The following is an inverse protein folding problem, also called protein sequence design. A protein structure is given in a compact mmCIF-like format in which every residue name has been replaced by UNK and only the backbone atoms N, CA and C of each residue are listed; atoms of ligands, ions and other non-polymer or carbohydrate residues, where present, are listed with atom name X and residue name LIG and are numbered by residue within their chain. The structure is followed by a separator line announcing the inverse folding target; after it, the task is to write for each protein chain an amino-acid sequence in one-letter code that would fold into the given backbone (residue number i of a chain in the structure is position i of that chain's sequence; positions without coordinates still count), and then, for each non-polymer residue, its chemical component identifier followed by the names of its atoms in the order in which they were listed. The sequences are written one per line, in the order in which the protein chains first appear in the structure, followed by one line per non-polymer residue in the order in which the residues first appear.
data_IF_179410808483
#
_entry.id   IF_179410808483
#
_cell.length_a   1.000
_cell.length_b   1.000
_cell.length_c   1.000
_cell.angle_alpha   90.00
_cell.angle_beta   90.00
_cell.angle_gamma   90.00
#
_symmetry.space_group_name_H-M   'P 1'
#
loop_
_entity.id
_entity.type
_entity.pdbx_description
1 polymer ?
#
# COMPACT_ATOMS: atom_id res chain seq x y z
N UNK A 1 -18.53 22.93 11.90
CA UNK A 1 -17.71 21.58 12.07
C UNK A 1 -18.29 20.20 11.29
N UNK A 2 -18.01 20.26 10.07
CA UNK A 2 -18.77 19.18 9.15
C UNK A 2 -18.27 17.58 9.57
N UNK A 3 -19.28 16.55 9.92
CA UNK A 3 -19.27 15.77 9.85
C UNK A 3 -18.67 14.54 9.18
N UNK A 4 -18.30 15.18 8.33
CA UNK A 4 -17.13 14.54 6.76
C UNK A 4 -16.20 14.67 7.42
N UNK A 5 -14.94 15.49 7.83
CA UNK A 5 -13.86 15.79 8.43
C UNK A 5 -13.19 14.39 8.64
N UNK A 6 -13.67 14.49 9.93
CA UNK A 6 -13.47 13.11 10.83
C UNK A 6 -13.50 11.49 10.28
N UNK A 7 -14.39 11.02 9.29
CA UNK A 7 -15.35 10.67 8.16
C UNK A 7 -13.51 10.42 6.99
N UNK A 8 -13.18 10.96 6.40
CA UNK A 8 -12.10 11.52 5.56
C UNK A 8 -11.21 11.17 6.42
N UNK A 9 -10.36 11.84 7.65
CA UNK A 9 -9.59 11.62 7.80
C UNK A 9 -9.25 9.83 8.60
N UNK A 10 -10.43 9.22 9.17
CA UNK A 10 -10.89 8.16 9.21
C UNK A 10 -10.22 6.69 8.17
N UNK A 11 -11.25 7.47 6.71
CA UNK A 11 -10.40 6.53 5.64
C UNK A 11 -9.17 6.92 5.21
N UNK A 12 -8.56 8.04 5.20
CA UNK A 12 -7.11 8.30 5.14
C UNK A 12 -6.01 7.23 6.44
N UNK A 13 -6.53 6.68 7.16
CA UNK A 13 -5.90 6.01 8.10
C UNK A 13 -5.84 5.05 7.55
N UNK A 14 -6.85 4.33 7.22
CA UNK A 14 -7.47 2.61 6.59
C UNK A 14 -6.71 2.29 5.40
N UNK A 15 -6.62 3.50 4.71
CA UNK A 15 -5.67 3.33 3.64
C UNK A 15 -3.94 3.39 4.06
N UNK A 16 -3.41 4.06 4.70
CA UNK A 16 -2.18 3.92 5.59
C UNK A 16 -1.80 2.23 5.65
N UNK A 17 -3.08 1.94 6.47
CA UNK A 17 -3.23 0.67 7.40
C UNK A 17 -2.74 -0.33 5.84
N UNK A 18 -3.86 -0.16 4.94
CA UNK A 18 -3.62 -1.26 3.74
C UNK A 18 -2.71 -1.21 3.09
N UNK A 19 -2.26 -0.25 2.82
CA UNK A 19 -0.75 0.37 2.11
C UNK A 19 0.41 -0.53 2.81
N UNK A 20 0.50 -0.44 4.34
CA UNK A 20 1.72 -1.02 4.98
C UNK A 20 1.36 -2.39 5.13
N UNK A 21 -0.24 -3.18 5.02
CA UNK A 21 0.18 -4.42 4.70
C UNK A 21 0.59 -5.07 3.56
N UNK A 22 0.19 -3.96 2.16
CA UNK A 22 0.74 -4.66 1.23
C UNK A 22 2.36 -4.36 1.20
N UNK A 23 3.06 -3.25 1.65
CA UNK A 23 4.04 -3.15 1.48
C UNK A 23 4.39 -4.73 2.34
N UNK A 24 4.59 -5.26 3.63
CA UNK A 24 4.69 -6.34 4.38
C UNK A 24 4.44 -7.47 3.64
N UNK A 25 3.52 -7.91 3.08
CA UNK A 25 3.22 -8.57 1.91
C UNK A 25 4.52 -8.80 0.74
N UNK A 26 4.96 -7.60 -0.09
CA UNK A 26 5.84 -7.61 -1.15
C UNK A 26 7.38 -7.89 -0.39
N UNK A 27 7.52 -7.28 1.20
CA UNK A 27 8.73 -7.97 1.63
C UNK A 27 8.56 -9.55 1.58
N UNK A 28 7.49 -10.14 1.78
CA UNK A 28 7.45 -11.77 2.15
C UNK A 28 7.72 -12.23 1.19
N UNK A 29 7.00 -12.34 -0.47
CA UNK A 29 7.68 -12.50 -1.81
C UNK A 29 9.16 -11.82 -2.07
N UNK A 30 9.51 -11.27 -1.44
CA UNK A 30 11.11 -10.93 -2.07
C UNK A 30 11.89 -12.24 -1.21
N UNK A 31 11.07 -12.10 -0.10
CA UNK A 31 12.09 -13.12 0.49
C UNK A 31 11.67 -14.99 0.27
N UNK A 32 10.57 -14.81 -0.21
CA UNK A 32 10.33 -16.45 -0.97
C UNK A 32 10.89 -16.05 -2.47
N UNK A 33 11.18 -15.08 -3.12
CA UNK A 33 11.64 -15.25 -4.55
C UNK A 33 13.16 -15.73 -4.44
N UNK A 34 13.60 -14.78 -3.34
CA UNK A 34 15.17 -15.75 -3.01
C UNK A 34 15.72 -16.52 -2.03
N UNK A 35 14.76 -17.10 -1.10
CA UNK A 35 14.61 -18.62 -1.20
C UNK A 35 14.73 -19.22 -2.70
N UNK A 36 13.35 -19.55 -3.17
CA UNK A 36 13.51 -20.05 -4.51
C UNK A 36 14.65 -20.21 -5.76
N UNK A 37 15.45 -18.77 -5.83
CA UNK A 37 16.15 -18.76 -6.09
C UNK A 37 17.46 -18.97 -5.80
N UNK A 38 17.88 -18.83 -4.60
CA UNK A 38 19.24 -19.90 -3.77
C UNK A 38 18.99 -21.27 -4.20
N UNK A 39 17.48 -22.00 -4.30
CA UNK A 39 16.96 -23.89 -4.34
C UNK A 39 17.46 -24.08 -5.59
N UNK A 40 17.72 -22.88 -6.37
CA UNK A 40 18.42 -23.20 -7.67
C UNK A 40 16.78 -24.18 -8.72
N UNK A 41 16.09 -24.37 -8.18
CA UNK A 41 15.07 -25.59 -8.57
C UNK A 41 13.69 -25.37 -9.77
N UNK A 42 13.67 -23.70 -8.49
CA UNK A 42 11.84 -22.67 -9.41
C UNK A 42 11.95 -22.94 -10.98
N UNK A 43 10.75 -23.18 -11.06
CA UNK A 43 10.56 -23.02 -12.49
C UNK A 43 10.23 -22.10 -13.01
N UNK A 44 10.26 -21.21 -13.94
CA UNK A 44 10.59 -19.74 -15.12
C UNK A 44 9.17 -19.33 -14.57
N UNK A 45 7.96 -20.30 -14.62
CA UNK A 45 6.43 -19.33 -14.98
C UNK A 45 6.20 -19.01 -13.36
N UNK A 46 7.00 -19.53 -11.94
CA UNK A 46 7.02 -19.21 -10.71
C UNK A 46 7.17 -18.35 -10.26
N UNK A 47 8.93 -17.57 -10.80
CA UNK A 47 9.50 -16.90 -10.68
C UNK A 47 9.03 -15.17 -10.99
N UNK A 48 7.91 -15.61 -12.46
CA UNK A 48 7.06 -14.90 -13.25
C UNK A 48 5.79 -14.19 -12.65
N UNK A 49 5.49 -15.50 -11.42
CA UNK A 49 4.31 -15.13 -10.99
C UNK A 49 4.56 -14.29 -9.85
N UNK A 50 5.66 -14.33 -9.51
CA UNK A 50 6.29 -14.04 -8.04
C UNK A 50 6.47 -12.55 -8.32
N UNK A 51 7.41 -12.19 -9.55
CA UNK A 51 7.68 -10.85 -9.87
C UNK A 51 6.56 -9.98 -9.81
N UNK A 52 5.02 -10.51 -10.63
CA UNK A 52 4.13 -10.02 -10.71
C UNK A 52 3.37 -9.28 -9.63
N UNK A 53 2.82 -10.23 -8.49
CA UNK A 53 2.73 -10.03 -7.15
C UNK A 53 3.07 -9.14 -6.92
N UNK A 54 4.59 -9.10 -6.67
CA UNK A 54 5.41 -8.02 -6.15
C UNK A 54 5.47 -6.83 -6.77
N UNK A 55 5.40 -6.72 -8.20
CA UNK A 55 5.08 -5.56 -8.66
C UNK A 55 3.62 -4.75 -8.36
N UNK A 56 2.57 -5.55 -8.21
CA UNK A 56 1.22 -5.29 -8.01
C UNK A 56 1.07 -5.00 -6.65
N UNK A 57 1.87 -5.39 -5.40
CA UNK A 57 1.46 -5.11 -4.08
C UNK A 57 2.39 -4.22 -4.10
N UNK A 58 3.51 -3.72 -4.59
CA UNK A 58 4.44 -2.31 -4.65
C UNK A 58 3.08 -1.27 -5.21
N UNK A 59 2.65 -1.60 -6.08
CA UNK A 59 1.94 -0.39 -6.84
C UNK A 59 0.56 0.10 -5.80
N UNK A 60 0.17 -1.24 -5.14
CA UNK A 60 -1.01 -0.94 -4.85
C UNK A 60 -0.54 -0.20 -2.91
N UNK A 61 0.57 -0.82 -3.17
CA UNK A 61 0.74 0.04 -1.71
C UNK A 61 0.81 1.50 -2.47
N UNK A 62 1.62 2.01 -3.38
CA UNK A 62 1.95 3.89 -3.32
C UNK A 62 1.11 4.03 -3.65
N UNK A 63 -0.23 3.27 -4.32
CA UNK A 63 -1.69 4.44 -4.53
C UNK A 63 -2.38 4.53 -3.56
N UNK A 64 -2.37 2.99 -2.57
CA UNK A 64 -3.54 3.16 -1.26
C UNK A 64 -2.29 4.80 -0.35
N UNK A 65 -1.34 4.87 -0.37
CA UNK A 65 -0.34 5.43 0.23
C UNK A 65 -0.55 7.56 -0.39
N UNK A 66 -0.44 7.57 -1.53
CA UNK A 66 -1.05 8.65 -2.16
C UNK A 66 -2.06 9.28 -1.99
N UNK A 67 -3.27 8.23 -2.09
CA UNK A 67 -4.52 8.39 -2.10
C UNK A 67 -4.69 8.95 -0.35
N UNK A 68 -4.51 7.86 0.78
CA UNK A 68 -4.43 8.53 1.94
C UNK A 68 -3.76 10.38 2.27
N UNK A 69 -2.30 10.22 1.78
CA UNK A 69 -2.06 11.55 1.33
C UNK A 69 -2.91 13.12 1.07
N UNK A 70 -3.77 12.60 -0.12
CA UNK A 70 -4.47 13.71 -0.85
C UNK A 70 -5.30 13.78 0.26
N UNK A 71 -6.27 12.69 1.16
CA UNK A 71 -6.96 12.33 1.83
C UNK A 71 -6.92 13.46 2.78
N UNK A 72 -5.82 13.36 3.99
CA UNK A 72 -5.03 13.71 4.86
C UNK A 72 -5.27 15.33 4.78
N UNK A 73 -4.59 15.71 3.48
CA UNK A 73 -3.97 17.52 2.91
C UNK A 73 -5.66 17.90 2.66
N UNK A 74 -6.78 17.51 2.29
CA UNK A 74 -7.77 18.11 2.15
C UNK A 74 -8.58 17.79 3.18
N UNK A 75 -8.67 17.08 4.51
CA UNK A 75 -8.96 17.12 5.52
C UNK A 75 -8.10 18.20 6.20
N UNK A 76 -7.32 18.57 6.48
CA UNK A 76 -6.44 19.55 6.98
C UNK A 76 -6.50 20.88 6.29
N UNK A 77 -6.35 21.38 4.86
CA UNK A 77 -7.08 22.42 4.41
C UNK A 77 -8.18 22.72 4.53
N UNK A 78 -9.28 21.91 4.31
CA UNK A 78 -10.42 21.97 5.09
C UNK A 78 -11.23 22.74 6.22
N UNK A 79 -10.14 22.29 7.40
CA UNK A 79 -10.40 22.75 8.55
C UNK A 79 -9.73 23.63 8.87
N UNK A 80 -8.66 23.99 8.12
CA UNK A 80 -7.95 25.53 8.24
C UNK A 80 -9.05 26.35 7.73
N UNK A 81 -10.12 26.09 6.93
CA UNK A 81 -10.82 27.22 6.22
C UNK A 81 -12.04 27.64 7.02
N UNK A 82 -12.52 26.85 8.09
CA UNK A 82 -13.73 26.81 9.10
C UNK A 82 -12.81 27.30 10.06
N UNK A 83 -12.16 28.20 10.17
CA UNK A 83 -11.61 29.06 11.34
C UNK A 83 -11.10 30.66 10.83
#
# INVERSE_FOLDING_TARGET
MSPELPAIAAHAAVLRSDARVLAECAERLREIGAGLEAAGVAPQWLRESVNTHLTACVTAAADLDAAAAHLSHYAGRTCRRDI
#
